data_IF_516501661306
#
_entry.id   IF_516501661306
#
_cell.length_a   1.000
_cell.length_b   1.000
_cell.length_c   1.000
_cell.angle_alpha   90.00
_cell.angle_beta   90.00
_cell.angle_gamma   90.00
#
_symmetry.space_group_name_H-M   'P 1'
#
loop_
_entity.id
_entity.type
_entity.pdbx_description
1 polymer ?
#
# COMPACT_ATOMS: atom_id res chain seq x y z
N UNK A 1 -6.26 -15.10 -21.19
CA UNK A 1 -5.56 -15.78 -19.49
C UNK A 1 -3.74 -15.60 -20.14
N UNK A 2 -3.44 -14.47 -20.97
CA UNK A 2 -2.01 -14.05 -21.45
C UNK A 2 -1.97 -12.51 -21.04
N UNK A 3 -2.31 -11.85 -20.02
CA UNK A 3 -2.83 -10.81 -20.40
C UNK A 3 -1.26 -9.80 -19.28
N UNK A 4 -1.62 -10.86 -18.10
CA UNK A 4 -0.52 -10.27 -17.13
C UNK A 4 -0.45 -11.12 -15.51
N UNK A 5 0.58 -11.13 -15.09
CA UNK A 5 2.09 -10.48 -15.00
C UNK A 5 2.72 -11.26 -16.44
N UNK A 6 3.73 -10.40 -16.72
CA UNK A 6 4.97 -10.42 -17.87
C UNK A 6 6.11 -10.37 -16.96
N UNK A 7 6.45 -10.83 -16.22
CA UNK A 7 7.82 -10.42 -15.49
C UNK A 7 8.70 -11.44 -16.17
N UNK A 8 9.68 -11.70 -17.23
CA UNK A 8 10.18 -12.23 -17.86
C UNK A 8 11.16 -11.71 -18.29
N UNK A 9 11.12 -10.47 -18.25
CA UNK A 9 12.74 -9.27 -18.87
C UNK A 9 13.65 -8.57 -17.47
N UNK A 10 14.83 -8.53 -17.90
CA UNK A 10 15.77 -8.42 -17.16
C UNK A 10 15.37 -6.20 -17.43
N UNK A 11 15.49 -5.55 -16.26
CA UNK A 11 15.92 -4.55 -16.71
C UNK A 11 14.08 -3.18 -16.83
N UNK A 12 13.58 -4.00 -16.71
CA UNK A 12 11.61 -3.55 -16.80
C UNK A 12 11.99 -2.18 -15.72
N UNK A 13 11.20 -1.48 -16.07
CA UNK A 13 11.20 -0.34 -15.21
C UNK A 13 9.93 -0.50 -14.10
N UNK A 14 10.26 -0.15 -12.76
CA UNK A 14 9.43 -0.64 -11.62
C UNK A 14 8.72 1.03 -11.30
N UNK A 15 7.44 1.26 -11.09
CA UNK A 15 6.96 2.61 -11.51
C UNK A 15 5.95 2.92 -10.35
N UNK A 16 5.95 3.85 -9.65
CA UNK A 16 4.57 3.61 -8.65
C UNK A 16 4.28 4.73 -8.95
N UNK A 17 2.73 4.73 -8.65
CA UNK A 17 1.54 6.15 -9.16
C UNK A 17 1.19 6.50 -7.31
N UNK A 18 1.58 7.86 -7.36
CA UNK A 18 1.29 8.35 -6.13
C UNK A 18 -0.26 8.31 -5.26
N UNK A 19 -0.16 8.12 -3.89
CA UNK A 19 -1.25 8.03 -2.92
C UNK A 19 -1.54 9.48 -3.05
N UNK A 20 -2.58 10.11 -2.27
CA UNK A 20 -2.73 10.82 -1.89
C UNK A 20 -3.12 11.29 -0.29
N UNK A 21 -2.77 9.90 0.47
CA UNK A 21 -3.38 9.86 1.85
C UNK A 21 -3.21 8.40 2.10
N UNK A 22 -4.20 7.53 3.00
CA UNK A 22 -4.72 6.35 3.41
C UNK A 22 -5.25 5.86 2.59
N UNK A 23 -6.00 6.44 1.96
CA UNK A 23 -6.86 5.67 0.65
C UNK A 23 -7.84 5.02 2.25
N UNK A 24 -8.35 3.43 2.02
CA UNK A 24 -8.54 2.84 2.55
C UNK A 24 -7.91 1.53 3.82
N UNK A 25 -7.06 1.69 3.84
CA UNK A 25 -5.82 0.86 4.14
C UNK A 25 -5.86 1.58 5.63
N UNK A 26 -5.02 0.59 6.36
CA UNK A 26 -4.25 0.44 7.71
C UNK A 26 -5.06 1.63 8.53
N UNK A 27 -6.50 1.51 8.53
CA UNK A 27 -6.69 2.57 9.91
C UNK A 27 -7.32 2.01 11.26
N UNK A 28 -7.31 0.78 10.83
CA UNK A 28 -7.50 0.02 12.51
C UNK A 28 -6.28 0.24 13.06
N UNK A 29 -5.04 0.20 13.10
CA UNK A 29 -4.05 0.13 13.25
C UNK A 29 -3.69 1.52 13.73
N UNK A 30 -4.58 2.29 12.98
CA UNK A 30 -4.72 3.82 13.41
C UNK A 30 -5.52 3.92 14.47
N UNK A 31 -6.07 2.93 14.85
CA UNK A 31 -7.20 3.18 15.47
C UNK A 31 -7.06 2.22 17.03
N UNK A 32 -6.36 1.36 17.38
CA UNK A 32 -6.54 0.50 18.57
C UNK A 32 -5.46 1.04 19.62
N UNK A 33 -5.02 1.86 19.50
CA UNK A 33 -4.57 2.72 21.05
C UNK A 33 -4.75 3.87 21.24
N UNK A 34 -5.35 4.30 19.68
CA UNK A 34 -5.13 5.70 19.30
C UNK A 34 -6.40 6.31 18.87
N UNK A 35 -7.63 5.63 18.87
CA UNK A 35 -9.42 6.47 19.05
C UNK A 35 -9.51 6.93 20.11
N UNK A 36 -8.83 6.22 20.96
CA UNK A 36 -9.44 7.24 22.66
C UNK A 36 -8.09 8.63 22.73
N UNK A 37 -6.89 8.04 22.33
CA UNK A 37 -5.73 9.44 22.44
C UNK A 37 -5.91 10.28 21.12
N UNK A 38 -6.37 9.67 20.10
CA UNK A 38 -6.68 10.29 19.01
C UNK A 38 -7.95 11.29 19.34
N UNK A 39 -9.11 10.71 19.49
CA UNK A 39 -10.45 11.37 20.44
C UNK A 39 -10.12 12.65 20.69
N UNK A 40 -9.30 12.32 22.08
CA UNK A 40 -8.83 13.19 22.56
C UNK A 40 -8.03 14.22 22.21
N UNK A 41 -7.07 14.07 21.43
CA UNK A 41 -5.77 15.01 20.97
C UNK A 41 -6.80 15.89 19.48
N UNK A 42 -7.90 15.42 19.15
CA UNK A 42 -8.51 15.47 17.59
C UNK A 42 -9.71 15.93 18.11
N UNK A 43 -10.22 16.75 19.24
CA UNK A 43 -11.29 16.96 20.02
C UNK A 43 -10.96 18.09 20.99
N UNK A 44 -9.34 17.66 21.32
CA UNK A 44 -9.16 18.96 22.34
C UNK A 44 -7.48 18.61 21.51
N UNK A 45 -6.64 20.64 20.77
CA UNK A 45 -6.08 20.45 20.15
C UNK A 45 -4.72 20.52 20.92
N UNK A 46 -3.92 19.68 20.76
CA UNK A 46 -2.89 19.45 22.31
C UNK A 46 -1.84 20.77 21.72
N UNK A 47 -0.82 21.05 22.62
CA UNK A 47 0.01 22.36 22.34
C UNK A 47 1.36 21.19 22.29
N UNK A 48 1.44 21.02 20.95
CA UNK A 48 2.87 20.68 20.95
C UNK A 48 3.87 21.99 20.20
N UNK A 49 4.94 21.78 20.24
CA UNK A 49 5.58 23.58 20.57
C UNK A 49 5.96 23.82 18.45
N UNK A 50 5.98 22.68 17.99
CA UNK A 50 6.40 22.53 16.56
C UNK A 50 5.26 22.78 15.50
N UNK A 51 4.73 24.35 15.34
CA UNK A 51 4.26 24.71 14.07
C UNK A 51 3.48 24.00 12.69
N UNK A 52 3.46 22.69 13.03
CA UNK A 52 2.28 21.80 11.95
C UNK A 52 1.28 20.88 12.18
N UNK A 53 -0.19 21.15 12.58
CA UNK A 53 -1.00 20.36 12.79
C UNK A 53 -1.70 19.56 11.38
N UNK A 54 -1.71 18.50 11.71
CA UNK A 54 -2.34 17.52 10.82
C UNK A 54 -4.12 17.63 10.94
N UNK A 55 -4.73 18.51 9.58
CA UNK A 55 -5.69 18.44 9.79
C UNK A 55 -7.11 17.22 9.67
N UNK A 56 -7.60 16.69 10.60
CA UNK A 56 -8.33 15.44 10.39
C UNK A 56 -9.04 14.97 9.39
N UNK A 57 -9.25 16.18 8.16
CA UNK A 57 -9.38 15.91 6.79
C UNK A 57 -7.93 15.19 5.75
N UNK A 58 -7.25 15.25 6.57
CA UNK A 58 -5.96 14.61 5.83
C UNK A 58 -6.54 13.17 6.33
N UNK A 59 -7.28 12.61 6.95
CA UNK A 59 -7.58 11.32 7.19
C UNK A 59 -8.78 11.27 6.12
N UNK A 60 -9.55 11.35 5.80
CA UNK A 60 -10.66 11.36 4.79
C UNK A 60 -10.31 11.73 2.98
N UNK A 61 -9.20 12.26 3.32
CA UNK A 61 -8.55 12.19 1.36
C UNK A 61 -9.06 11.25 0.58
N UNK A 62 -10.18 11.52 -0.60
CA UNK A 62 -10.34 10.15 -1.48
C UNK A 62 -9.84 9.30 -1.63
N UNK A 63 -9.32 8.45 -1.87
CA UNK A 63 -8.89 6.78 -2.85
C UNK A 63 -8.58 7.59 -4.15
N UNK A 64 -7.51 7.42 -4.09
CA UNK A 64 -7.24 7.74 -5.88
C UNK A 64 -7.29 7.08 -6.99
N UNK A 65 -8.18 7.19 -7.89
CA UNK A 65 -8.29 6.17 -9.40
C UNK A 65 -8.03 5.91 -10.46
N UNK A 66 -6.78 4.98 -10.32
CA UNK A 66 -5.74 4.79 -11.44
C UNK A 66 -5.94 4.75 -12.32
N UNK A 67 -7.49 4.23 -13.07
CA UNK A 67 -7.79 3.66 -14.42
C UNK A 67 -7.26 4.41 -15.32
N UNK A 68 -7.66 5.46 -15.29
CA UNK A 68 -7.26 7.11 -16.36
C UNK A 68 -6.07 6.90 -16.57
N UNK A 69 -4.42 6.71 -15.84
CA UNK A 69 -3.44 6.43 -15.97
C UNK A 69 -3.38 4.97 -16.20
N UNK A 70 -3.77 3.96 -16.14
CA UNK A 70 -3.54 2.87 -16.71
C UNK A 70 -3.81 2.28 -17.79
N UNK A 71 -5.26 2.34 -17.27
CA UNK A 71 -5.90 1.36 -19.08
C UNK A 71 -5.35 1.90 -20.24
N UNK A 72 -4.68 3.16 -20.34
CA UNK A 72 -4.10 3.28 -21.93
C UNK A 72 -3.16 2.95 -22.17
N UNK A 73 -2.23 2.92 -21.29
CA UNK A 73 -1.10 2.50 -21.36
C UNK A 73 -1.40 0.31 -21.35
N UNK A 74 -2.27 -0.06 -20.40
CA UNK A 74 -2.43 -1.98 -20.45
C UNK A 74 -3.03 -1.98 -22.17
N UNK A 75 -3.47 -1.10 -22.74
CA UNK A 75 -4.27 -1.53 -23.81
C UNK A 75 -3.11 -1.35 -24.97
N UNK A 76 -1.70 -0.22 -24.76
CA UNK A 76 -0.85 -0.49 -25.34
C UNK A 76 -0.02 -1.56 -25.39
N UNK A 77 -0.32 -2.57 -24.29
CA UNK A 77 0.68 -3.66 -24.07
C UNK A 77 2.10 -3.45 -23.48
N UNK A 78 1.84 -1.99 -22.92
CA UNK A 78 3.10 -1.59 -22.32
C UNK A 78 3.90 -1.81 -20.60
N UNK A 79 2.39 -2.30 -20.30
CA UNK A 79 2.51 -2.52 -18.52
C UNK A 79 2.74 -3.65 -18.88
N UNK A 80 3.69 -4.31 -17.80
CA UNK A 80 4.07 -6.05 -17.86
C UNK A 80 3.26 -6.34 -16.15
N UNK A 81 3.11 -6.02 -15.48
CA UNK A 81 2.41 -6.03 -14.17
C UNK A 81 1.68 -5.01 -13.43
N UNK A 82 0.72 -5.13 -12.66
CA UNK A 82 -0.18 -3.87 -11.94
C UNK A 82 0.29 -4.69 -10.27
N UNK A 83 0.52 -4.02 -9.51
CA UNK A 83 0.14 -4.06 -7.90
C UNK A 83 -0.35 -3.14 -7.21
N UNK A 84 -1.63 -3.01 -6.57
CA UNK A 84 -2.44 -1.93 -6.11
C UNK A 84 -1.77 -1.62 -4.61
N UNK A 85 -1.42 -0.72 -4.24
CA UNK A 85 -1.21 -0.98 -2.75
C UNK A 85 -2.05 -0.43 -1.51
N UNK A 86 -2.55 -1.51 -1.03
CA UNK A 86 -3.79 -1.15 -0.33
C UNK A 86 -3.44 -2.08 1.32
N UNK A 87 -3.61 -3.05 1.84
CA UNK A 87 -3.16 -3.99 2.96
C UNK A 87 -2.01 -4.78 2.81
N UNK A 88 -0.68 -4.54 3.72
CA UNK A 88 0.16 -4.74 3.37
C UNK A 88 1.48 -4.17 2.69
N UNK A 89 0.77 -2.85 2.45
CA UNK A 89 1.78 -1.42 2.38
C UNK A 89 2.59 -1.96 0.66
N UNK A 90 3.67 -1.00 0.91
CA UNK A 90 4.40 -0.90 -0.09
C UNK A 90 5.36 -2.69 -0.01
N UNK A 91 5.51 -2.92 1.08
CA UNK A 91 6.19 -4.05 1.14
C UNK A 91 5.65 -5.59 0.35
N UNK A 92 3.94 -5.76 0.32
CA UNK A 92 3.56 -6.25 -0.37
C UNK A 92 3.74 -6.11 -1.47
N UNK A 93 2.66 -5.03 -1.78
CA UNK A 93 3.12 -4.41 -3.38
C UNK A 93 4.37 -5.12 -4.38
N UNK A 94 5.79 -4.63 -3.75
CA UNK A 94 6.83 -5.12 -4.23
C UNK A 94 6.88 -6.68 -4.10
N UNK A 95 6.57 -7.36 -3.05
CA UNK A 95 6.62 -8.67 -2.83
C UNK A 95 5.75 -9.15 -4.06
N UNK A 96 4.92 -9.34 -4.38
CA UNK A 96 3.80 -9.57 -5.45
C UNK A 96 4.53 -9.14 -7.11
N UNK A 97 5.67 -8.57 -7.19
CA UNK A 97 6.51 -8.35 -8.22
C UNK A 97 7.48 -9.62 -8.80
N UNK A 98 7.53 -10.15 -7.24
CA UNK A 98 8.78 -11.10 -7.33
C UNK A 98 8.45 -12.72 -8.13
N UNK A 99 8.62 -12.56 -9.74
CA UNK A 99 8.23 -13.65 -10.11
C UNK A 99 9.44 -14.21 -11.43
N UNK A 100 9.39 -15.31 -11.45
CA UNK A 100 10.53 -16.30 -12.46
C UNK A 100 11.70 -15.63 -11.98
N UNK A 101 12.14 -15.54 -10.66
CA UNK A 101 13.56 -14.99 -10.79
C UNK A 101 14.22 -13.85 -10.63
N UNK A 102 13.20 -12.86 -11.31
CA UNK A 102 13.12 -11.16 -10.93
C UNK A 102 12.44 -11.08 -9.54
N UNK A 103 13.36 -10.20 -9.57
CA UNK A 103 13.01 -8.76 -8.09
C UNK A 103 13.33 -7.69 -8.48
N UNK A 104 12.31 -6.86 -8.08
CA UNK A 104 12.69 -5.48 -7.74
C UNK A 104 14.37 -4.68 -6.96
N UNK A 105 14.65 -3.85 -7.60
CA UNK A 105 15.43 -3.47 -6.98
C UNK A 105 15.33 -1.79 -7.24
N UNK A 106 14.77 -1.38 -5.72
CA UNK A 106 13.95 -0.06 -5.74
C UNK A 106 14.50 1.10 -4.40
N UNK A 107 14.86 2.33 -5.19
CA UNK A 107 15.42 3.50 -4.24
C UNK A 107 13.86 4.33 -3.76
N UNK A 108 13.41 4.26 -2.64
CA UNK A 108 12.69 4.98 -1.79
C UNK A 108 12.50 6.11 -1.44
N UNK A 109 14.03 6.66 -1.61
CA UNK A 109 14.77 8.20 -1.29
C UNK A 109 13.43 9.34 -1.67
N UNK A 110 12.72 9.34 -2.74
CA UNK A 110 12.24 10.38 -3.41
C UNK A 110 11.13 10.01 -3.86
N UNK A 111 10.42 9.08 -2.78
CA UNK A 111 8.77 9.07 -2.75
C UNK A 111 8.26 10.53 -2.08
N UNK A 112 7.45 10.86 -2.42
CA UNK A 112 6.46 12.20 -1.64
C UNK A 112 5.61 11.33 -0.45
N UNK A 113 5.85 11.49 0.92
CA UNK A 113 4.98 10.70 1.62
C UNK A 113 4.18 11.60 2.35
N UNK A 114 2.66 11.42 2.07
CA UNK A 114 1.97 12.46 2.51
C UNK A 114 2.30 12.53 4.07
N UNK A 115 1.66 14.00 4.51
CA UNK A 115 1.73 14.39 6.11
C UNK A 115 1.34 13.49 6.92
N UNK A 116 0.22 12.95 6.25
CA UNK A 116 -0.53 11.71 7.52
C UNK A 116 0.28 10.39 7.90
N UNK A 117 1.41 10.30 7.38
CA UNK A 117 2.63 9.24 7.16
C UNK A 117 3.12 9.58 8.16
N UNK A 118 4.29 11.10 7.92
CA UNK A 118 4.73 11.60 8.86
C UNK A 118 4.30 11.88 10.18
N UNK A 119 3.17 11.99 10.28
CA UNK A 119 2.37 12.34 11.54
C UNK A 119 2.60 11.00 12.34
N UNK A 120 1.76 9.97 11.76
CA UNK A 120 2.14 8.62 12.16
C UNK A 120 2.84 8.25 12.57
N UNK A 121 4.42 8.74 11.92
CA UNK A 121 6.03 8.07 12.39
C UNK A 121 6.35 9.10 13.55
N UNK A 122 5.84 10.48 13.86
CA UNK A 122 6.14 10.84 14.65
C UNK A 122 4.95 10.93 16.07
N UNK A 123 3.87 10.17 15.88
CA UNK A 123 3.35 9.58 17.00
C UNK A 123 3.26 8.27 17.63
N UNK A 124 4.62 7.65 17.17
CA UNK A 124 5.49 5.99 17.70
C UNK A 124 5.06 4.81 16.58
N UNK A 125 4.61 5.14 15.46
CA UNK A 125 4.68 4.27 14.37
C UNK A 125 5.71 4.02 13.53
N UNK A 126 6.61 2.68 14.13
CA UNK A 126 7.88 2.42 13.21
C UNK A 126 7.62 2.33 11.81
N UNK A 127 8.95 2.98 11.26
CA UNK A 127 8.88 3.21 9.92
C UNK A 127 8.92 1.55 8.94
N UNK A 128 9.10 0.51 10.19
CA UNK A 128 8.81 -1.03 9.73
C UNK A 128 7.45 -0.81 9.55
N UNK A 129 6.40 -0.74 10.27
CA UNK A 129 5.17 -0.67 10.42
C UNK A 129 4.52 -0.07 8.89
N UNK A 130 4.95 1.38 8.85
CA UNK A 130 4.75 2.19 7.88
C UNK A 130 4.51 1.44 6.86
N UNK A 131 5.91 1.00 6.10
CA UNK A 131 6.47 0.13 5.17
C UNK A 131 5.31 -1.04 4.61
N UNK A 132 5.07 -1.93 5.62
CA UNK A 132 4.23 -3.17 5.49
C UNK A 132 3.04 -3.02 6.03
N UNK A 133 2.37 -1.97 6.11
CA UNK A 133 0.92 -1.78 6.34
C UNK A 133 0.20 -0.66 5.72
N UNK A 134 1.21 0.66 5.11
CA UNK A 134 0.59 1.68 4.23
C UNK A 134 1.24 1.84 3.38
N UNK A 135 0.75 2.53 2.00
CA UNK A 135 1.24 2.81 1.11
C UNK A 135 2.23 3.83 0.97
N UNK A 136 2.34 4.41 2.18
CA UNK A 136 2.66 5.61 2.71
C UNK A 136 3.52 6.99 1.16
N UNK A 137 2.45 6.85 0.62
CA UNK A 137 2.64 7.85 -0.61
C UNK A 137 2.29 6.97 -2.40
N UNK A 138 2.80 5.75 -2.21
CA UNK A 138 2.48 4.78 -3.31
C UNK A 138 1.35 4.20 -3.63
N UNK A 139 0.88 4.47 -3.80
CA UNK A 139 -0.63 3.73 -4.50
C UNK A 139 -0.98 2.42 -5.03
N UNK A 140 -0.28 2.52 -6.18
CA UNK A 140 -0.30 1.71 -7.14
C UNK A 140 1.27 1.34 -8.16
N UNK A 141 1.87 0.12 -7.91
CA UNK A 141 3.26 -0.33 -8.80
C UNK A 141 2.49 -0.76 -9.89
N UNK A 142 3.74 -0.47 -10.60
CA UNK A 142 3.29 -0.60 -12.46
C UNK A 142 5.37 -1.39 -12.63
N UNK A 143 4.91 -2.52 -13.33
CA UNK A 143 5.82 -2.73 -14.06
C UNK A 143 5.66 -2.17 -15.33
N UNK A 144 6.50 -1.52 -16.09
CA UNK A 144 6.59 -0.91 -17.69
C UNK A 144 7.77 -1.42 -18.06
N UNK A 145 7.70 -1.99 -19.43
CA UNK A 145 8.91 -2.53 -20.58
C UNK A 145 9.78 -1.29 -20.75
N UNK A 146 11.05 -1.86 -20.42
CA UNK A 146 12.15 -1.12 -20.32
C UNK A 146 12.08 0.10 -21.58
N UNK A 147 11.52 -0.79 -23.08
CA UNK A 147 11.91 0.04 -23.96
C UNK A 147 10.58 1.15 -24.20
N UNK A 148 9.66 1.32 -23.64
CA UNK A 148 9.08 2.73 -23.19
C UNK A 148 9.78 3.90 -22.67
N UNK A 149 10.28 4.74 -23.82
CA UNK A 149 10.75 5.77 -23.01
C UNK A 149 9.98 6.97 -22.82
N UNK A 150 8.40 6.56 -23.31
CA UNK A 150 7.69 7.75 -22.75
C UNK A 150 6.97 7.77 -20.75
N UNK A 151 7.75 7.04 -20.12
CA UNK A 151 7.42 6.22 -18.69
C UNK A 151 7.34 7.37 -18.00
N UNK A 152 8.11 8.51 -17.96
CA UNK A 152 8.03 9.86 -17.22
C UNK A 152 6.60 10.68 -17.87
N UNK A 153 6.13 10.00 -19.03
CA UNK A 153 4.61 10.93 -19.06
C UNK A 153 3.40 10.08 -18.31
N UNK A 154 3.46 9.22 -17.64
CA UNK A 154 2.36 8.65 -16.50
C UNK A 154 1.80 9.24 -15.72
N UNK A 155 0.99 9.98 -15.45
CA UNK A 155 0.20 11.42 -14.62
C UNK A 155 0.93 10.77 -13.22
N UNK A 156 1.72 11.59 -12.38
CA UNK A 156 1.48 11.20 -11.14
C UNK A 156 2.90 9.85 -10.94
N UNK A 157 3.41 9.40 -11.74
CA UNK A 157 4.51 8.74 -12.28
C UNK A 157 5.78 9.01 -10.55
N UNK A 158 5.96 8.16 -10.25
CA UNK A 158 7.69 7.92 -9.55
C UNK A 158 8.31 6.67 -9.95
N UNK A 159 9.62 6.72 -10.77
CA UNK A 159 10.56 5.74 -11.27
C UNK A 159 11.23 5.38 -9.63
N UNK A 160 10.73 4.43 -9.42
CA UNK A 160 11.19 3.37 -8.12
C UNK A 160 12.22 2.60 -7.86
N UNK A 161 12.16 2.55 -9.39
CA UNK A 161 13.70 1.28 -9.90
C UNK A 161 13.56 0.42 -10.92
N UNK A 162 14.11 -0.83 -11.11
CA UNK A 162 14.37 -1.92 -12.25
C UNK A 162 13.80 -3.45 -11.55
N UNK A 163 13.70 -3.92 -12.44
CA UNK A 163 13.68 -5.33 -11.93
C UNK A 163 15.05 -5.75 -12.37
N UNK A 164 15.46 -6.44 -11.68
CA UNK A 164 17.07 -7.33 -11.92
C UNK A 164 16.67 -8.79 -11.45
N UNK A 165 17.83 -9.50 -11.43
CA UNK A 165 17.79 -11.34 -11.56
C UNK A 165 18.21 -11.00 -10.15
N UNK A 166 17.95 -11.97 -9.07
CA UNK A 166 18.10 -12.53 -7.88
C UNK A 166 16.74 -13.14 -7.04
N UNK A 167 17.02 -13.76 -5.68
CA UNK A 167 15.99 -14.43 -4.64
C UNK A 167 15.61 -13.32 -3.79
N UNK A 168 16.11 -12.17 -3.60
CA UNK A 168 16.13 -10.96 -2.59
C UNK A 168 15.80 -10.06 -2.85
N UNK A 169 15.07 -9.31 -2.76
CA UNK A 169 14.38 -7.85 -3.48
C UNK A 169 15.18 -6.84 -2.62
N UNK A 170 15.77 -5.50 -3.30
CA UNK A 170 16.37 -4.40 -2.85
C UNK A 170 15.70 -3.39 -2.25
N UNK A 171 15.43 -3.09 -1.13
CA UNK A 171 15.02 -1.58 -0.60
C UNK A 171 16.01 -0.66 0.13
N UNK A 172 15.97 0.66 -1.10
CA UNK A 172 17.06 1.55 -0.23
C UNK A 172 15.55 2.64 0.32
N UNK A 173 16.06 3.63 0.63
CA UNK A 173 15.64 5.01 0.60
C UNK A 173 14.39 5.25 1.92
N UNK A 174 13.80 4.15 2.15
CA UNK A 174 12.50 4.60 2.97
C UNK A 174 12.23 5.06 3.92
N UNK A 175 13.38 4.88 5.15
CA UNK A 175 13.59 5.43 6.24
C UNK A 175 13.75 7.08 5.85
N UNK A 176 14.50 7.56 5.10
CA UNK A 176 15.04 8.69 5.34
C UNK A 176 13.80 9.70 4.43
N UNK A 177 13.29 8.93 3.86
CA UNK A 177 11.75 9.48 3.12
C UNK A 177 11.12 9.61 4.39
N UNK A 178 10.38 8.67 5.32
CA UNK A 178 10.12 8.62 6.68
C UNK A 178 10.27 10.10 7.58
N UNK A 179 11.57 9.63 7.75
CA UNK A 179 12.42 10.80 8.53
C UNK A 179 12.36 12.08 8.25
N UNK A 180 12.06 12.20 6.43
CA UNK A 180 11.81 13.93 6.47
C UNK A 180 10.56 14.18 6.41
N UNK A 181 9.64 13.14 6.59
CA UNK A 181 8.16 13.63 6.73
C UNK A 181 7.84 13.60 8.12
N UNK A 182 8.56 13.22 8.66
CA UNK A 182 8.63 13.11 10.79
C UNK A 182 8.89 14.65 11.15
N UNK A 183 9.86 15.81 10.07
CA UNK A 183 10.22 16.92 10.59
C UNK A 183 9.57 17.77 11.25
N UNK A 184 8.46 17.84 10.10
CA UNK A 184 7.42 18.99 10.20
C UNK A 184 6.37 18.61 11.99
N UNK A 185 6.67 17.46 12.49
CA UNK A 185 5.78 17.35 13.40
C UNK A 185 6.41 17.24 14.64
N UNK A 186 8.09 17.23 14.29
CA UNK A 186 8.76 17.51 15.92
C UNK A 186 9.62 16.54 16.36
N UNK A 187 9.91 15.63 15.25
CA UNK A 187 11.16 14.25 14.96
C UNK A 187 11.93 15.20 14.68
N UNK A 188 12.98 14.39 15.78
CA UNK A 188 14.73 14.67 14.71
C UNK A 188 15.37 13.27 14.42
N UNK A 189 16.18 13.12 13.61
CA UNK A 189 16.21 11.86 12.67
C UNK A 189 16.95 11.00 13.75
N UNK A 190 16.45 10.05 13.79
CA UNK A 190 16.78 8.57 14.29
C UNK A 190 17.38 7.69 12.98
N UNK A 191 18.64 7.91 13.23
CA UNK A 191 19.28 6.71 11.87
C UNK A 191 18.88 5.33 12.58
N UNK A 192 17.53 4.55 12.05
CA UNK A 192 17.33 3.53 12.32
C UNK A 192 17.86 2.70 11.09
N UNK A 193 18.93 2.32 10.69
CA UNK A 193 19.16 1.20 9.30
C UNK A 193 18.36 0.14 9.17
N UNK A 194 17.41 0.12 8.70
CA UNK A 194 16.62 -1.04 8.36
C UNK A 194 17.49 -2.24 7.69
N UNK A 195 17.24 -3.27 8.56
CA UNK A 195 17.74 -4.80 7.68
C UNK A 195 16.09 -5.78 7.53
N UNK A 196 15.73 -5.64 6.47
CA UNK A 196 14.81 -7.11 5.94
C UNK A 196 14.90 -8.32 7.01
N UNK A 197 15.96 -8.69 7.42
CA UNK A 197 15.98 -9.90 8.16
C UNK A 197 15.45 -9.96 9.71
N UNK A 198 14.40 -9.97 9.72
CA UNK A 198 13.77 -10.00 10.98
C UNK A 198 13.04 -11.76 10.90
N UNK A 199 14.11 -12.46 11.41
CA UNK A 199 13.50 -13.81 12.08
C UNK A 199 12.29 -13.83 12.72
N UNK A 200 11.90 -13.08 13.71
CA UNK A 200 10.38 -13.16 14.19
C UNK A 200 9.57 -12.90 13.69
N UNK A 201 9.55 -12.27 12.65
CA UNK A 201 8.09 -12.23 11.73
C UNK A 201 8.13 -13.17 10.83
N UNK A 202 9.33 -13.58 10.31
CA UNK A 202 9.34 -14.76 9.62
C UNK A 202 8.24 -16.21 9.84
N UNK A 203 9.13 -16.12 11.63
CA UNK A 203 8.86 -17.07 12.28
C UNK A 203 7.24 -17.26 13.02
N UNK A 204 6.60 -15.89 13.15
CA UNK A 204 5.88 -15.39 13.01
C UNK A 204 4.40 -15.60 11.83
N UNK A 205 4.67 -15.47 10.85
CA UNK A 205 4.46 -15.43 9.33
C UNK A 205 4.56 -17.04 9.39
N UNK A 206 5.34 -17.72 9.44
CA UNK A 206 5.20 -19.29 9.41
C UNK A 206 4.82 -20.17 10.27
N UNK A 207 4.17 -19.20 11.67
CA UNK A 207 3.18 -19.87 12.37
C UNK A 207 1.44 -19.90 12.09
N UNK A 208 1.45 -18.21 11.59
CA UNK A 208 -0.07 -17.77 10.83
C UNK A 208 -0.43 -18.82 9.38
N UNK A 209 0.75 -19.08 9.13
CA UNK A 209 0.56 -19.76 7.80
C UNK A 209 0.54 -21.62 8.15
N UNK A 210 0.84 -21.59 8.88
CA UNK A 210 0.73 -23.20 9.71
C UNK A 210 -1.06 -23.20 10.43
N UNK A 211 -1.40 -22.22 11.05
CA UNK A 211 -3.05 -22.28 11.48
C UNK A 211 -3.80 -21.92 10.24
N UNK A 212 -3.38 -20.98 9.42
CA UNK A 212 -4.27 -20.92 7.99
C UNK A 212 -4.37 -22.06 7.20
N UNK A 213 -3.50 -22.81 7.32
CA UNK A 213 -3.30 -24.07 5.92
C UNK A 213 -4.33 -25.49 6.93
N UNK A 214 -4.52 -25.07 7.80
CA UNK A 214 -5.52 -26.00 8.75
C UNK A 214 -6.79 -25.62 8.45
N UNK A 215 -7.29 -24.52 7.54
CA UNK A 215 -8.07 -23.72 7.59
C UNK A 215 -8.61 -23.96 5.23
N UNK A 216 -7.46 -24.80 5.09
CA UNK A 216 -7.79 -25.25 3.75
C UNK A 216 -8.87 -25.85 3.29
N UNK A 217 -9.67 -25.52 2.47
CA UNK A 217 -10.88 -26.66 1.78
C UNK A 217 -10.10 -26.91 0.67
N UNK A 218 -10.54 -28.08 -0.08
CA UNK A 218 -10.22 -29.12 -1.32
C UNK A 218 -9.74 -27.66 -2.54
N UNK A 219 -10.95 -27.13 -2.66
CA UNK A 219 -11.29 -25.96 -3.68
C UNK A 219 -10.27 -24.84 -3.11
N UNK A 220 -9.98 -24.48 -1.80
CA UNK A 220 -9.52 -23.01 -1.69
C UNK A 220 -7.66 -23.58 -1.91
N UNK A 221 -7.17 -21.95 -2.75
CA UNK A 221 -5.69 -22.27 -3.17
C UNK A 221 -5.17 -20.79 -2.36
N UNK A 222 -4.34 -21.01 -1.29
CA UNK A 222 -3.74 -20.04 -0.68
C UNK A 222 -2.40 -19.85 -1.66
N UNK A 223 -1.83 -18.49 -2.16
CA UNK A 223 -0.60 -18.28 -2.92
C UNK A 223 -0.25 -16.62 -2.32
N UNK A 224 0.92 -16.50 -1.56
CA UNK A 224 1.82 -15.10 -1.11
C UNK A 224 0.56 -14.82 -0.29
N UNK A 225 -0.20 -15.33 0.65
CA UNK A 225 -1.41 -14.44 1.76
C UNK A 225 -2.46 -14.20 0.57
N UNK A 226 -2.52 -14.56 -0.84
CA UNK A 226 -3.47 -13.81 -1.34
C UNK A 226 -4.73 -15.69 -1.21
N UNK A 227 -5.79 -15.49 -1.08
CA UNK A 227 -6.90 -16.66 -1.21
C UNK A 227 -7.41 -16.67 -2.46
N UNK A 228 -7.29 -18.18 -3.37
CA UNK A 228 -8.06 -18.45 -4.49
C UNK A 228 -8.79 -19.51 -4.43
N UNK A 229 -9.98 -18.91 -5.00
CA UNK A 229 -10.76 -20.22 -4.70
C UNK A 229 -11.24 -20.51 -5.91
N UNK A 230 -11.51 -21.97 -6.42
CA UNK A 230 -11.52 -22.70 -7.44
C UNK A 230 -13.66 -22.47 -7.21
N UNK A 231 -14.17 -21.75 -8.38
CA UNK A 231 -15.65 -21.98 -8.26
C UNK A 231 -16.21 -23.27 -9.57
N UNK A 232 -16.47 -23.58 -8.99
CA UNK A 232 -17.45 -25.28 -9.71
C UNK A 232 -18.15 -24.87 -10.75
N UNK A 233 -18.42 -24.89 -12.51
CA UNK A 233 -18.91 -24.14 -12.99
C UNK A 233 -20.63 -24.20 -12.77
N UNK A 234 -21.34 -24.93 -12.17
CA UNK A 234 -22.70 -25.36 -11.83
C UNK A 234 -22.91 -25.16 -9.84
N UNK A 235 -23.22 -23.58 -10.44
CA UNK A 235 -24.49 -23.26 -9.03
C UNK A 235 -26.03 -23.55 -9.11
N UNK A 236 -26.85 -23.84 -8.38
CA UNK A 236 -27.75 -23.72 -8.40
C UNK A 236 -28.58 -22.77 -6.83
N UNK A 237 -28.96 -21.67 -7.47
CA UNK A 237 -28.78 -20.65 -6.18
C UNK A 237 -27.79 -20.14 -5.47
N UNK A 238 -26.56 -20.06 -5.90
CA UNK A 238 -25.20 -19.90 -4.94
C UNK A 238 -25.67 -18.35 -4.24
N UNK A 239 -25.14 -19.09 -2.61
CA UNK A 239 -25.00 -17.17 -2.08
C UNK A 239 -23.42 -16.96 -2.37
N UNK A 240 -23.32 -16.17 -2.72
CA UNK A 240 -22.23 -15.29 -2.96
C UNK A 240 -21.74 -14.57 -1.88
N UNK A 241 -20.57 -14.77 -1.12
CA UNK A 241 -19.72 -13.86 0.28
C UNK A 241 -18.89 -12.97 -0.88
N UNK A 242 -19.11 -11.81 -1.20
CA UNK A 242 -17.86 -10.81 -1.55
C UNK A 242 -17.17 -9.98 -0.31
N UNK A 243 -16.51 -10.75 -0.27
CA UNK A 243 -15.19 -9.59 0.38
C UNK A 243 -14.66 -8.10 -0.47
N UNK A 244 -15.84 -6.82 -0.04
CA UNK A 244 -15.79 -5.41 -0.41
C UNK A 244 -14.63 -4.91 0.41
N UNK A 245 -13.62 -4.23 -0.13
CA UNK A 245 -12.46 -3.81 0.77
C UNK A 245 -13.22 -2.44 1.61
N UNK A 246 -13.13 -2.54 2.74
CA UNK A 246 -14.16 -1.32 3.38
C UNK A 246 -13.75 -0.21 3.27
N UNK A 247 -14.91 0.89 3.63
CA UNK A 247 -14.47 2.14 3.77
C UNK A 247 -14.34 2.71 5.71
N UNK A 248 -14.73 1.09 6.22
CA UNK A 248 -15.32 1.03 7.60
C UNK A 248 -14.66 2.46 8.81
N UNK A 249 -13.47 2.30 9.16
CA UNK A 249 -12.81 3.40 10.01
C UNK A 249 -13.23 4.74 9.40
N UNK A 250 -12.79 5.19 7.99
CA UNK A 250 -13.43 6.18 7.21
C UNK A 250 -14.51 6.40 7.44
N UNK A 251 -15.66 6.05 7.19
CA UNK A 251 -16.64 6.49 7.90
C UNK A 251 -17.22 6.84 9.32
N UNK A 252 -16.47 6.00 10.20
CA UNK A 252 -16.47 6.44 11.76
C UNK A 252 -15.86 8.09 12.00
N UNK A 253 -14.61 8.22 11.39
CA UNK A 253 -13.95 10.05 11.52
C UNK A 253 -14.86 10.72 10.60
N UNK A 254 -15.34 10.28 9.50
CA UNK A 254 -16.39 11.26 8.67
C UNK A 254 -17.91 11.52 9.51
N UNK A 255 -18.12 10.54 10.45
CA UNK A 255 -19.02 10.99 11.28
C UNK A 255 -18.57 11.45 12.31
N UNK A 256 -17.95 11.89 13.21
CA UNK A 256 -16.98 12.72 13.65
C UNK A 256 -17.04 13.47 13.78
N UNK A 257 -16.33 14.44 12.30
CA UNK A 257 -15.98 15.46 11.38
C UNK A 257 -17.40 16.05 10.98
N UNK A 258 -18.53 15.13 10.91
CA UNK A 258 -19.74 15.77 10.07
C UNK A 258 -19.29 16.09 8.74
N UNK A 259 -18.48 15.48 8.03
CA UNK A 259 -17.95 15.31 6.28
C UNK A 259 -18.27 14.09 5.28
N UNK A 260 -19.17 13.99 5.07
CA UNK A 260 -19.94 12.99 4.12
C UNK A 260 -19.88 12.69 2.66
N UNK A 261 -18.64 13.98 2.36
CA UNK A 261 -19.16 13.81 0.87
C UNK A 261 -18.21 13.30 0.12
N UNK A 262 -17.12 12.50 0.34
CA UNK A 262 -16.23 12.11 -0.49
C UNK A 262 -16.20 10.51 -0.33
N UNK A 263 -16.84 10.18 0.71
CA UNK A 263 -17.35 8.66 1.32
C UNK A 263 -17.32 7.41 -0.08
N UNK A 264 -18.40 7.83 -0.89
CA UNK A 264 -19.00 7.66 -2.20
C UNK A 264 -17.61 7.33 -3.15
N UNK A 265 -16.84 7.90 -3.21
CA UNK A 265 -15.62 7.79 -4.04
C UNK A 265 -14.82 6.48 -3.74
N UNK A 266 -14.94 7.03 -1.99
CA UNK A 266 -13.56 5.51 -1.54
C UNK A 266 -14.56 4.16 -1.40
N UNK A 267 -16.18 3.85 -1.84
CA UNK A 267 -16.75 2.69 -2.18
C UNK A 267 -16.36 2.41 -3.60
N UNK A 268 -16.16 2.83 -4.44
CA UNK A 268 -15.93 2.77 -5.89
C UNK A 268 -14.03 2.54 -6.48
N UNK A 269 -13.70 3.39 -5.41
CA UNK A 269 -11.98 3.34 -6.15
C UNK A 269 -11.55 2.13 -5.82
N UNK A 270 -11.52 1.00 -4.24
CA UNK A 270 -10.66 0.53 -4.26
C UNK A 270 -11.18 -1.13 -5.26
N UNK A 271 -12.51 -1.04 -5.70
CA UNK A 271 -12.94 -1.98 -6.72
C UNK A 271 -12.45 -2.08 -7.70
N UNK A 272 -12.29 -0.35 -8.71
CA UNK A 272 -11.98 -0.16 -9.57
C UNK A 272 -10.42 0.00 -9.63
N UNK A 273 -9.83 -0.32 -8.74
CA UNK A 273 -8.22 -0.21 -8.80
C UNK A 273 -7.63 -1.70 -8.91
N UNK A 274 -8.52 -2.69 -8.22
CA UNK A 274 -8.41 -4.25 -8.09
C UNK A 274 -8.25 -4.66 -9.87
#
# INVERSE_FOLDING_TARGET
>A
GSEFPKLDELNDFVIGLRSNGLHCSGLDLASSNSMDVLGEKLCNPTHTPSQERLHLAEFLKPSMIYVKSVLPLMKKGVIKAISHVTNGGIAKGLQDLCLGGLVPNVDLSNIDIPPVFGWLGANGLSERTLYNKFNCGIGMILVVDKHFNNHSQIKGNVLLGRLTSGSVMQVSGFVSSVTKATIPFGCSPSESVFSENDTNFTQFKQSIDMVAAKTLQPDVYLHNSTRFLKVNAKYNDPILVMGTDGVGTKLKIAHEIQKHDTLGVDLVAMCVND
#
